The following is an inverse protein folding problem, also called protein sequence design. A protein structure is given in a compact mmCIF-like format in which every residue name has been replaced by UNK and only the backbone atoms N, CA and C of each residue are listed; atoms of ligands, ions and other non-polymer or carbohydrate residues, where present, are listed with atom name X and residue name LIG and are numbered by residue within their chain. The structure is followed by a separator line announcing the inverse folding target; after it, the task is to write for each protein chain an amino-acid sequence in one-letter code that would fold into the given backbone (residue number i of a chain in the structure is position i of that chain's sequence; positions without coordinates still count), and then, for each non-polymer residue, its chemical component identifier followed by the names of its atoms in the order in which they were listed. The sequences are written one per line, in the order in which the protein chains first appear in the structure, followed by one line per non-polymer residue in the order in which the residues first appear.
data_IF_583769454499
#
_entry.id   IF_583769454499
#
_cell.length_a   1.000
_cell.length_b   1.000
_cell.length_c   1.000
_cell.angle_alpha   90.00
_cell.angle_beta   90.00
_cell.angle_gamma   90.00
#
_symmetry.space_group_name_H-M   'P 1'
#
loop_
_entity.id
_entity.type
_entity.pdbx_description
1 polymer ?
#
# COMPACT_ATOMS: atom_id res chain seq x y z
N UNK A 1 -17.16 -25.07 -35.01
CA UNK A 1 -17.78 -24.27 -34.38
C UNK A 1 -18.25 -23.85 -33.23
N UNK A 2 -17.65 -23.45 -32.18
CA UNK A 2 -17.92 -22.88 -30.93
C UNK A 2 -16.74 -23.68 -29.69
N UNK A 3 -16.28 -23.11 -29.16
CA UNK A 3 -15.96 -21.87 -27.86
C UNK A 3 -16.58 -22.88 -26.90
N UNK A 4 -16.14 -22.99 -25.70
CA UNK A 4 -15.55 -22.56 -24.79
C UNK A 4 -15.41 -23.24 -23.31
N UNK A 5 -14.39 -23.58 -23.23
CA UNK A 5 -13.58 -23.20 -21.73
C UNK A 5 -14.08 -23.03 -20.21
N UNK A 6 -13.83 -24.33 -19.45
CA UNK A 6 -14.18 -24.62 -18.44
C UNK A 6 -13.16 -24.00 -17.19
N UNK A 7 -12.53 -22.75 -17.24
CA UNK A 7 -11.87 -22.57 -15.74
C UNK A 7 -12.41 -23.20 -14.74
N UNK A 8 -11.51 -23.57 -13.59
CA UNK A 8 -12.18 -24.09 -11.90
C UNK A 8 -11.30 -22.92 -11.53
N UNK A 9 -11.49 -21.55 -11.05
CA UNK A 9 -10.77 -20.90 -10.16
C UNK A 9 -11.37 -20.99 -8.52
N UNK A 10 -10.68 -21.80 -8.19
CA UNK A 10 -10.57 -22.04 -6.64
C UNK A 10 -10.26 -20.48 -6.03
N UNK A 11 -11.59 -19.63 -5.60
CA UNK A 11 -10.37 -18.64 -4.99
C UNK A 11 -10.56 -19.28 -3.00
N UNK A 12 -9.84 -19.58 -2.54
CA UNK A 12 -9.85 -19.59 -1.17
C UNK A 12 -10.43 -18.20 -0.21
N UNK A 13 -11.18 -18.20 0.03
CA UNK A 13 -11.62 -16.75 0.91
C UNK A 13 -10.82 -16.96 2.31
N UNK A 14 -9.85 -16.40 2.00
CA UNK A 14 -8.97 -15.91 3.55
C UNK A 14 -9.54 -14.62 4.13
N UNK A 15 -10.34 -15.34 5.59
CA UNK A 15 -10.79 -13.80 6.30
C UNK A 15 -9.66 -13.07 6.92
N UNK A 16 -9.17 -12.39 6.20
CA UNK A 16 -8.30 -11.19 7.04
C UNK A 16 -9.26 -10.62 7.72
N UNK A 17 -9.37 -10.67 8.89
CA UNK A 17 -10.30 -9.63 9.86
C UNK A 17 -9.20 -8.22 9.66
N UNK A 18 -9.99 -6.88 10.42
CA UNK A 18 -9.03 -5.77 10.25
C UNK A 18 -8.24 -5.51 11.51
N UNK A 19 -6.90 -6.13 11.67
CA UNK A 19 -5.80 -5.50 12.61
C UNK A 19 -5.50 -4.04 12.06
N UNK A 20 -6.41 -2.98 12.85
CA UNK A 20 -6.31 -1.65 12.64
C UNK A 20 -4.88 -1.53 13.64
N UNK A 21 -3.36 -0.79 12.86
CA UNK A 21 -2.81 0.15 14.03
C UNK A 21 -1.08 -0.78 13.58
N UNK A 22 -0.80 -0.35 12.41
CA UNK A 22 0.86 0.47 13.20
C UNK A 22 1.27 1.48 11.93
N UNK A 23 1.70 2.12 12.55
CA UNK A 23 3.28 2.98 11.58
C UNK A 23 4.02 1.95 11.93
N UNK A 24 4.73 1.21 10.86
CA UNK A 24 6.18 0.70 10.75
C UNK A 24 7.08 1.29 11.45
N UNK A 25 7.56 2.19 12.53
CA UNK A 25 8.23 2.66 12.71
C UNK A 25 9.75 1.80 13.16
N UNK A 26 10.16 2.19 12.33
CA UNK A 26 11.71 1.14 12.74
C UNK A 26 12.76 2.53 12.08
N UNK A 27 13.82 2.52 13.22
CA UNK A 27 14.96 3.00 13.11
C UNK A 27 15.09 4.45 12.47
N UNK A 28 14.15 5.25 12.59
CA UNK A 28 13.66 6.22 11.69
C UNK A 28 13.31 6.64 10.47
N UNK A 29 12.87 5.60 9.78
CA UNK A 29 11.90 5.36 8.77
C UNK A 29 11.13 4.57 9.13
N UNK A 30 9.99 5.55 8.24
CA UNK A 30 8.08 4.89 8.82
C UNK A 30 7.68 5.24 7.08
N UNK A 31 6.19 4.32 7.29
CA UNK A 31 5.65 4.07 6.37
C UNK A 31 4.37 4.28 6.46
N UNK A 32 3.60 5.20 5.72
CA UNK A 32 2.08 5.52 6.02
C UNK A 32 1.04 4.58 5.26
N UNK A 33 0.10 3.60 6.35
CA UNK A 33 -0.89 2.85 5.65
C UNK A 33 -0.53 1.47 5.87
N UNK A 34 -1.71 0.86 6.42
CA UNK A 34 -1.66 -0.63 6.91
C UNK A 34 -1.46 -1.91 6.11
N UNK A 35 -2.05 -1.50 4.90
CA UNK A 35 -2.10 -2.15 3.68
C UNK A 35 -1.49 -2.05 2.41
N UNK A 36 -0.40 -2.82 1.62
CA UNK A 36 0.20 -2.29 0.62
C UNK A 36 -0.17 -2.97 -0.26
N UNK A 37 -0.51 -2.70 -1.03
CA UNK A 37 -0.77 -3.12 -2.52
C UNK A 37 0.34 -2.45 -3.68
N UNK A 38 0.36 -3.85 -4.80
CA UNK A 38 0.93 -3.09 -6.10
C UNK A 38 0.30 -2.08 -6.68
N UNK A 39 1.26 -1.19 -6.92
CA UNK A 39 0.55 0.05 -7.89
C UNK A 39 0.22 1.37 -7.41
N UNK A 40 0.48 0.85 -5.76
CA UNK A 40 -0.67 2.31 -4.94
C UNK A 40 0.37 2.99 -4.31
N UNK A 41 0.52 4.51 -4.70
CA UNK A 41 1.04 5.21 -4.01
C UNK A 41 1.29 5.40 -2.40
N UNK A 42 2.55 5.35 -1.90
CA UNK A 42 2.78 5.17 -0.56
C UNK A 42 3.33 6.42 -0.25
N UNK A 43 3.11 6.71 1.21
CA UNK A 43 4.63 7.85 1.60
C UNK A 43 5.45 7.29 2.65
N UNK A 44 6.54 7.43 2.38
CA UNK A 44 7.55 6.65 2.99
C UNK A 44 8.41 8.09 4.10
N UNK A 45 8.27 8.40 4.92
CA UNK A 45 8.74 9.35 5.93
C UNK A 45 10.36 9.08 6.51
N UNK A 46 11.11 9.78 6.52
CA UNK A 46 13.03 9.46 7.30
C UNK A 46 12.65 10.52 8.09
N UNK A 47 12.75 10.12 9.39
CA UNK A 47 13.34 11.05 10.42
C UNK A 47 14.91 10.99 10.43
N UNK A 48 15.50 12.41 10.31
CA UNK A 48 17.09 12.28 10.47
C UNK A 48 17.83 13.46 11.53
N UNK A 49 16.31 13.38 12.75
CA UNK A 49 16.85 13.72 14.15
C UNK A 49 18.12 13.61 15.07
N UNK A 50 18.33 12.28 14.48
CA UNK A 50 19.76 11.62 14.89
C UNK A 50 20.86 11.72 14.07
N UNK A 51 20.86 11.87 13.25
CA UNK A 51 21.72 12.11 12.16
C UNK A 51 22.36 13.70 12.04
N UNK A 52 23.56 13.93 12.49
CA UNK A 52 23.88 15.44 12.31
C UNK A 52 24.79 15.74 10.84
N UNK A 53 24.00 17.08 10.25
CA UNK A 53 25.00 17.83 9.21
C UNK A 53 24.61 16.67 7.54
N UNK A 54 23.10 16.28 7.92
CA UNK A 54 22.64 15.85 6.80
C UNK A 54 22.58 16.30 5.46
N UNK A 55 23.04 16.07 4.63
CA UNK A 55 22.81 16.37 2.81
C UNK A 55 21.79 16.11 2.26
N UNK A 56 21.93 14.56 2.01
CA UNK A 56 20.32 14.42 1.34
C UNK A 56 20.22 13.06 1.75
N UNK A 57 19.21 12.48 1.70
CA UNK A 57 18.65 11.12 1.92
C UNK A 57 18.05 10.28 0.29
N UNK A 58 18.84 9.50 0.41
CA UNK A 58 17.97 8.48 -0.39
C UNK A 58 17.28 6.62 0.06
N UNK A 59 16.34 6.81 -0.65
CA UNK A 59 15.63 5.73 -0.17
C UNK A 59 15.66 4.08 -1.43
N UNK A 60 15.82 2.48 -0.81
CA UNK A 60 16.19 1.89 -1.16
C UNK A 60 15.10 0.76 -1.11
N UNK A 61 14.43 -0.08 -2.27
CA UNK A 61 13.66 -0.98 -2.02
C UNK A 61 14.62 -2.41 -2.21
N UNK A 62 14.31 -3.37 -0.97
CA UNK A 62 15.25 -4.40 -1.12
C UNK A 62 16.77 -4.32 -2.08
N UNK A 63 17.56 -3.18 -1.58
CA UNK A 63 18.38 -3.16 -1.93
C UNK A 63 18.88 -2.72 -3.62
N UNK A 64 17.61 -2.77 -4.01
CA UNK A 64 17.73 -2.41 -6.07
C UNK A 64 17.14 -1.22 -6.22
N UNK A 65 17.70 -0.32 -6.09
CA UNK A 65 17.18 0.67 -6.98
C UNK A 65 17.00 2.22 -5.54
N UNK A 66 17.10 3.33 -6.12
CA UNK A 66 16.85 4.69 -5.27
C UNK A 66 15.29 4.91 -5.55
N UNK A 67 14.51 4.76 -4.92
CA UNK A 67 12.87 5.52 -4.96
C UNK A 67 13.44 7.23 -5.38
N UNK A 68 13.07 7.40 -6.38
CA UNK A 68 13.49 9.14 -6.37
C UNK A 68 12.23 9.56 -5.93
N UNK A 69 12.94 10.85 -5.70
CA UNK A 69 11.91 11.85 -5.02
C UNK A 69 10.43 12.66 -5.81
N UNK A 70 9.28 12.46 -4.96
CA UNK A 70 8.54 13.23 -5.85
C UNK A 70 8.70 14.26 -7.04
N UNK A 71 9.70 14.91 -6.94
CA UNK A 71 10.32 16.11 -7.87
C UNK A 71 10.92 15.72 -9.55
N UNK A 72 11.13 14.08 -9.82
CA UNK A 72 10.69 13.66 -10.93
C UNK A 72 12.24 13.61 -11.92
N UNK A 73 13.59 14.12 -11.15
CA UNK A 73 14.61 13.76 -11.47
C UNK A 73 15.42 14.55 -10.36
N UNK A 74 16.09 14.06 -9.25
CA UNK A 74 17.06 14.59 -8.44
C UNK A 74 17.89 13.71 -7.53
N UNK A 75 19.04 14.58 -7.12
CA UNK A 75 19.76 14.01 -6.07
C UNK A 75 18.79 14.04 -4.82
N UNK A 76 19.25 12.87 -3.74
CA UNK A 76 18.29 12.30 -2.83
C UNK A 76 17.83 13.62 -2.40
N UNK A 77 16.61 13.49 -1.50
CA UNK A 77 15.99 14.69 -0.34
C UNK A 77 16.86 15.43 0.44
N UNK A 78 16.60 16.91 0.97
CA UNK A 78 17.26 17.38 1.63
C UNK A 78 16.42 17.28 2.84
N UNK A 79 17.05 17.07 4.05
CA UNK A 79 15.41 16.92 5.27
C UNK A 79 14.97 18.25 5.39
N UNK A 80 13.74 18.64 5.89
CA UNK A 80 13.55 19.96 6.04
C UNK A 80 12.60 19.99 7.51
N UNK A 81 13.34 20.15 8.32
CA UNK A 81 13.18 19.66 10.25
C UNK A 81 13.40 18.37 10.38
N UNK A 82 14.46 18.22 9.69
CA UNK A 82 15.18 16.68 10.48
C UNK A 82 14.06 15.53 9.80
N UNK A 83 13.05 15.84 8.53
CA UNK A 83 12.53 15.29 7.88
C UNK A 83 12.22 14.96 6.65
N UNK A 84 12.65 13.79 5.81
CA UNK A 84 12.52 13.80 4.48
C UNK A 84 11.28 12.48 3.97
N UNK A 85 10.52 12.98 3.39
CA UNK A 85 9.12 12.61 2.94
C UNK A 85 9.48 12.37 0.95
N UNK A 86 9.20 10.70 0.61
CA UNK A 86 9.03 9.96 -0.53
C UNK A 86 8.17 9.12 -0.70
N UNK A 87 7.74 9.52 -2.38
CA UNK A 87 6.40 8.62 -2.86
C UNK A 87 7.00 7.41 -2.95
N UNK A 88 6.48 6.05 -2.43
CA UNK A 88 6.90 4.86 -3.05
C UNK A 88 5.58 3.92 -3.66
N UNK A 89 6.01 3.37 -4.87
CA UNK A 89 4.69 2.41 -5.69
C UNK A 89 5.67 1.44 -6.23
N UNK A 90 5.42 0.36 -5.11
CA UNK A 90 5.07 -0.90 -4.99
C UNK A 90 5.11 -1.45 -6.55
N UNK A 91 5.88 -2.02 -7.38
CA UNK A 91 5.58 -2.93 -8.72
C UNK A 91 5.35 -4.47 -8.47
N UNK A 92 5.90 -4.83 -7.69
CA UNK A 92 6.04 -6.54 -7.37
C UNK A 92 5.17 -6.64 -5.75
N UNK A 93 4.26 -8.02 -6.06
CA UNK A 93 4.82 -8.47 -4.31
C UNK A 93 5.22 -9.22 -3.95
N UNK A 94 4.95 -9.19 -2.55
CA UNK A 94 5.41 -10.14 -1.42
C UNK A 94 6.92 -8.81 -0.50
N UNK A 95 7.86 -9.48 -0.01
CA UNK A 95 8.44 -8.57 0.92
C UNK A 95 9.31 -7.81 0.62
N UNK A 96 9.19 -6.51 0.74
CA UNK A 96 10.23 -5.17 0.59
C UNK A 96 10.42 -4.84 1.90
N UNK A 97 12.23 -5.27 1.72
CA UNK A 97 13.14 -4.39 2.73
C UNK A 97 13.62 -2.85 2.28
N UNK A 98 13.04 -1.73 2.56
CA UNK A 98 12.60 -0.70 2.99
C UNK A 98 13.96 -0.18 3.43
N UNK A 99 15.05 0.41 2.97
CA UNK A 99 16.08 0.92 3.30
C UNK A 99 16.44 2.94 3.44
N UNK A 100 16.89 3.54 3.93
CA UNK A 100 17.25 5.08 4.33
C UNK A 100 18.96 4.85 3.93
N UNK A 101 19.67 5.84 3.41
CA UNK A 101 20.60 5.71 3.20
C UNK A 101 20.70 7.28 3.16
N UNK A 102 21.05 7.96 4.20
CA UNK A 102 21.36 9.65 4.81
C UNK A 102 22.89 9.82 4.78
N UNK A 103 23.60 11.08 3.53
CA UNK A 103 24.56 11.27 3.54
C UNK A 103 24.82 12.98 4.57
N UNK A 104 26.30 12.06 5.25
CA UNK A 104 26.77 13.47 6.68
C UNK A 104 27.47 14.22 5.37
N UNK A 105 28.09 15.71 5.98
CA UNK A 105 28.69 16.13 5.34
C UNK A 105 30.15 15.82 6.39
N UNK A 106 31.43 15.61 5.70
CA UNK A 106 32.73 15.31 6.67
C UNK A 106 32.61 13.93 7.52
N UNK A 107 31.69 13.18 7.50
CA UNK A 107 31.26 12.13 8.28
C UNK A 107 30.99 10.95 7.31
N UNK A 108 30.75 9.57 7.70
CA UNK A 108 30.70 8.34 6.81
C UNK A 108 29.09 8.14 6.77
N UNK A 109 28.15 8.19 5.88
CA UNK A 109 26.81 7.62 5.79
C UNK A 109 26.39 7.09 6.26
N UNK A 110 24.91 7.74 6.80
CA UNK A 110 24.14 6.47 7.88
C UNK A 110 23.09 5.69 7.03
N UNK A 111 22.32 4.67 7.55
CA UNK A 111 21.64 3.81 7.13
C UNK A 111 20.90 3.80 8.36
N UNK A 112 19.18 4.14 7.69
CA UNK A 112 18.38 4.04 8.77
C UNK A 112 17.16 2.66 8.34
N UNK A 113 16.64 2.38 9.55
CA UNK A 113 16.24 0.80 8.78
C UNK A 113 16.38 -0.62 8.76
N UNK A 114 16.57 -1.27 8.53
CA UNK A 114 15.45 -1.61 7.36
C UNK A 114 13.99 -1.61 7.90
N UNK A 115 12.95 -1.22 7.06
CA UNK A 115 11.62 -1.57 7.18
C UNK A 115 11.24 -3.07 6.38
N UNK A 116 10.12 -3.96 7.15
CA UNK A 116 9.99 -5.15 6.12
C UNK A 116 8.30 -4.41 5.95
N UNK A 117 7.88 -4.81 4.69
CA UNK A 117 6.30 -4.52 3.81
C UNK A 117 6.12 -5.34 3.57
N UNK A 118 5.01 -5.72 3.78
CA UNK A 118 4.31 -6.60 2.53
C UNK A 118 3.97 -6.70 2.19
N UNK A 119 3.75 -6.64 0.42
CA UNK A 119 2.83 -5.80 -0.75
C UNK A 119 1.97 -7.12 -1.09
N UNK A 120 0.84 -7.02 -1.32
CA UNK A 120 0.11 -7.91 -1.99
C UNK A 120 -0.64 -7.25 -3.27
N UNK A 121 -1.79 -8.15 -4.07
CA UNK A 121 -2.65 -7.52 -4.88
C UNK A 121 -3.75 -6.66 -4.52
N UNK A 122 -4.21 -5.82 -4.82
CA UNK A 122 -5.37 -4.98 -4.00
C UNK A 122 -6.84 -5.97 -4.28
N UNK A 123 -7.71 -6.25 -3.60
CA UNK A 123 -8.89 -7.10 -3.68
C UNK A 123 -9.81 -6.77 -4.72
N UNK A 124 -9.83 -7.34 -5.45
CA UNK A 124 -10.81 -7.28 -6.27
C UNK A 124 -11.65 -7.51 -6.34
N UNK A 125 -12.55 -6.25 -5.73
CA UNK A 125 -13.95 -6.15 -4.86
C UNK A 125 -14.99 -6.73 -6.02
N UNK A 126 -15.64 -7.87 -6.12
CA UNK A 126 -16.19 -8.64 -6.76
C UNK A 126 -17.73 -8.13 -6.59
N UNK A 127 -18.33 -7.74 -7.80
CA UNK A 127 -19.44 -7.06 -7.99
C UNK A 127 -20.66 -8.62 -8.25
N UNK A 128 -20.79 -8.74 -6.34
CA UNK A 128 -21.72 -10.28 -6.29
C UNK A 128 -23.22 -9.35 -6.74
N UNK A 129 -23.64 -9.51 -7.99
CA UNK A 129 -24.90 -9.25 -8.01
C UNK A 129 -25.66 -10.51 -7.89
N UNK A 130 -26.00 -10.22 -6.83
CA UNK A 130 -27.42 -11.50 -6.27
C UNK A 130 -28.39 -11.29 -6.95
N UNK A 131 -28.39 -11.60 -8.17
CA UNK A 131 -29.29 -11.87 -9.61
C UNK A 131 -29.73 -13.11 -9.66
N UNK A 132 -29.71 -14.45 -8.83
CA UNK A 132 -29.81 -15.41 -9.40
C UNK A 132 -29.69 -16.22 -8.17
N UNK A 133 -30.17 -15.87 -6.82
CA UNK A 133 -31.24 -16.97 -6.11
C UNK A 133 -32.37 -16.98 -6.31
N UNK A 134 -32.74 -17.98 -7.36
CA UNK A 134 -34.10 -18.14 -7.51
C UNK A 134 -35.10 -17.73 -6.77
N UNK A 135 -35.02 -17.94 -5.36
CA UNK A 135 -36.04 -17.87 -4.22
C UNK A 135 -35.77 -16.44 -3.44
N UNK A 136 -35.15 -15.67 -4.15
CA UNK A 136 -35.22 -14.58 -3.04
C UNK A 136 -35.70 -12.93 -3.39
N UNK A 137 -35.74 -13.15 -5.31
CA UNK A 137 -36.21 -12.81 -5.88
C UNK A 137 -37.74 -12.60 -6.11
N UNK A 138 -38.21 -13.44 -5.43
CA UNK A 138 -40.02 -13.47 -5.01
C UNK A 138 -40.10 -12.98 -3.32
N UNK A 139 -39.15 -12.43 -2.53
CA UNK A 139 -39.65 -11.92 -1.77
C UNK A 139 -39.92 -10.49 -1.45
N UNK A 140 -38.51 -9.94 -2.16
CA UNK A 140 -38.51 -8.45 -2.26
C UNK A 140 -39.47 -8.00 -3.62
N UNK A 141 -40.40 -8.54 -4.22
CA UNK A 141 -40.92 -7.90 -5.17
C UNK A 141 -42.53 -7.67 -4.46
N UNK A 142 -42.92 -8.60 -3.07
CA UNK A 142 -43.71 -8.52 -2.70
C UNK A 142 -43.42 -7.05 -1.47
N UNK A 143 -42.49 -6.85 -1.34
CA UNK A 143 -42.23 -5.48 -0.31
C UNK A 143 -42.79 -4.22 -0.83
N UNK A 144 -42.47 -4.61 -2.30
CA UNK A 144 -42.64 -3.09 -3.34
C UNK A 144 -43.52 -2.87 -3.58
N UNK A 145 -44.63 -3.57 -3.17
CA UNK A 145 -46.14 -3.23 -3.64
C UNK A 145 -47.08 -2.85 -2.71
N UNK A 146 -46.12 -2.85 -0.84
CA UNK A 146 -47.13 -1.90 0.01
C UNK A 146 -46.81 -1.10 0.35
N UNK A 147 -46.93 -0.46 0.17
CA UNK A 147 -47.41 1.31 0.56
C UNK A 147 -49.03 1.97 0.60
N UNK A 148 -49.84 1.54 1.24
CA UNK A 148 -50.96 2.06 1.27
C UNK A 148 -51.00 3.82 1.24
N UNK A 149 -51.16 4.27 0.48
CA UNK A 149 -52.08 5.95 0.90
C UNK A 149 -53.27 6.08 0.70
N UNK A 150 -54.05 7.07 1.17
CA UNK A 150 -55.50 6.81 1.45
C UNK A 150 -56.25 7.83 0.74
N UNK A 151 -57.37 7.96 0.54
CA UNK A 151 -58.47 8.28 -0.26
C UNK A 151 -58.67 9.40 -0.17
#
# INVERSE_FOLDING_TARGET
MGITGFGAAAAAAVLVAPSAGADVAYDGVTLAGDSHYVNTAYTLTVNTAGVSNVLNVWIYDNNVGYIPPNNGNAPGIVPVNNVATFQWIPTTTGAHHITATVMQIGGPNAILGPIDVTVTTAPTGGTGSANSVPVIGQLLSSISAQLPAPL
#
